data_IF_566424366965
#
_entry.id   IF_566424366965
#
_cell.length_a   1.000
_cell.length_b   1.000
_cell.length_c   1.000
_cell.angle_alpha   90.00
_cell.angle_beta   90.00
_cell.angle_gamma   90.00
#
_symmetry.space_group_name_H-M   'P 1'
#
loop_
_entity.id
_entity.type
_entity.pdbx_description
1 polymer ?
#
# COMPACT_ATOMS: atom_id res chain seq x y z
N UNK A 1 5.53 -6.21 -11.20
CA UNK A 1 7.01 -5.67 -9.49
C UNK A 1 7.83 -6.53 -9.91
N UNK A 2 8.20 -6.87 -9.22
CA UNK A 2 9.88 -8.39 -8.84
C UNK A 2 9.30 -10.06 -8.81
N UNK A 3 9.36 -10.58 -8.57
CA UNK A 3 9.16 -12.16 -8.07
C UNK A 3 9.40 -11.48 -6.82
N UNK A 4 10.95 -11.28 -6.12
CA UNK A 4 10.88 -10.60 -4.73
C UNK A 4 10.43 -9.94 -4.19
N UNK A 5 9.34 -9.15 -4.72
CA UNK A 5 8.68 -7.79 -4.21
C UNK A 5 8.77 -7.32 -2.78
N UNK A 6 10.17 -7.79 -2.55
CA UNK A 6 10.28 -7.20 -1.17
C UNK A 6 10.56 -5.19 -1.10
N UNK A 7 11.18 -4.99 -2.47
CA UNK A 7 11.32 -3.55 -2.79
C UNK A 7 10.56 -3.45 -3.49
N UNK A 8 9.72 -2.23 -3.97
CA UNK A 8 9.54 -1.43 -4.58
C UNK A 8 10.18 -0.45 -4.94
N UNK A 9 10.34 0.06 -6.41
CA UNK A 9 11.38 0.92 -7.36
C UNK A 9 10.32 2.19 -7.74
N UNK A 10 10.11 3.23 -7.78
CA UNK A 10 9.89 4.37 -7.94
C UNK A 10 10.75 4.96 -9.05
N UNK A 11 10.37 5.25 -10.57
CA UNK A 11 11.40 5.80 -11.35
C UNK A 11 10.79 7.11 -12.17
N UNK A 12 11.77 7.76 -12.31
CA UNK A 12 10.80 8.95 -13.73
C UNK A 12 10.94 8.22 -14.79
N UNK A 13 9.99 9.12 -15.36
CA UNK A 13 9.36 8.41 -16.64
C UNK A 13 10.20 8.76 -17.96
N UNK A 14 10.99 9.64 -17.59
CA UNK A 14 11.81 10.64 -18.19
C UNK A 14 13.05 10.23 -18.85
N UNK A 15 13.61 10.26 -17.48
CA UNK A 15 14.69 10.05 -17.15
C UNK A 15 15.26 8.89 -16.71
N UNK A 16 14.53 7.90 -16.59
CA UNK A 16 14.46 6.44 -16.07
C UNK A 16 15.38 6.13 -14.83
N UNK A 17 15.67 7.13 -14.12
CA UNK A 17 16.45 7.31 -13.13
C UNK A 17 15.57 7.01 -11.67
N UNK A 18 15.91 6.32 -10.78
CA UNK A 18 15.65 6.00 -9.19
C UNK A 18 14.91 6.64 -8.70
N UNK A 19 13.72 7.47 -8.42
CA UNK A 19 13.44 8.48 -7.82
C UNK A 19 13.63 7.97 -6.29
N UNK A 20 12.73 6.55 -6.43
CA UNK A 20 12.75 6.05 -4.70
C UNK A 20 12.87 4.92 -4.63
N UNK A 21 13.28 4.41 -3.51
CA UNK A 21 13.63 2.39 -3.08
C UNK A 21 12.54 2.52 -1.77
N UNK A 22 11.58 1.56 -2.09
CA UNK A 22 10.23 1.66 -1.01
C UNK A 22 10.35 0.20 -0.18
N UNK A 23 10.91 -0.06 0.82
CA UNK A 23 10.54 -1.34 1.35
C UNK A 23 9.43 -1.54 2.03
N UNK A 24 8.68 -2.63 1.10
CA UNK A 24 7.18 -3.38 1.71
C UNK A 24 7.47 -4.42 3.12
N UNK A 25 8.73 -5.13 2.44
CA UNK A 25 9.11 -5.81 3.99
C UNK A 25 10.46 -6.77 3.88
N UNK A 26 10.73 -8.02 5.00
CA UNK A 26 12.12 -8.75 4.84
C UNK A 26 11.28 -9.70 4.35
N UNK A 27 10.45 -10.19 4.14
CA UNK A 27 9.58 -11.64 3.75
C UNK A 27 9.36 -11.03 2.15
N UNK A 28 9.56 -12.45 1.24
CA UNK A 28 9.37 -11.92 0.08
C UNK A 28 7.72 -12.24 -0.32
N UNK A 29 6.89 -11.58 -1.31
CA UNK A 29 5.47 -11.58 -1.03
C UNK A 29 5.18 -11.17 -2.84
N UNK A 30 4.18 -11.75 -3.58
CA UNK A 30 3.38 -11.56 -4.42
C UNK A 30 2.85 -10.29 -4.65
N UNK A 31 3.28 -9.16 -5.21
CA UNK A 31 2.60 -8.04 -5.58
C UNK A 31 1.17 -8.01 -6.57
N UNK A 32 0.19 -7.59 -6.11
CA UNK A 32 -1.37 -7.94 -6.43
C UNK A 32 -1.54 -6.50 -7.32
N UNK A 33 -1.31 -5.06 -6.61
CA UNK A 33 -1.65 -4.09 -7.12
C UNK A 33 -0.85 -2.94 -6.57
N UNK A 34 0.11 -1.90 -7.58
CA UNK A 34 0.05 -0.31 -7.09
C UNK A 34 -0.48 0.49 -7.46
N UNK A 35 -0.56 1.36 -6.87
CA UNK A 35 -1.84 2.90 -7.27
C UNK A 35 -1.22 3.62 -6.26
N UNK A 36 -0.67 4.62 -7.46
CA UNK A 36 -0.77 5.98 -6.98
C UNK A 36 -1.87 6.97 -6.72
N UNK A 37 -1.81 8.27 -5.67
CA UNK A 37 -2.33 9.01 -5.49
C UNK A 37 -2.92 9.88 -6.61
N UNK A 38 -4.00 10.50 -6.81
CA UNK A 38 -4.13 11.59 -7.70
C UNK A 38 -3.21 12.25 -8.15
N UNK A 39 -2.37 13.06 -6.91
CA UNK A 39 -1.44 14.02 -6.99
C UNK A 39 -0.10 13.04 -7.01
N UNK A 40 0.15 11.93 -7.10
CA UNK A 40 0.73 11.30 -7.39
C UNK A 40 1.90 11.27 -5.69
N UNK A 41 1.83 11.75 -5.19
CA UNK A 41 2.65 12.19 -3.51
C UNK A 41 2.14 10.85 -2.62
N UNK A 42 1.60 9.76 -3.16
CA UNK A 42 1.63 8.59 -1.96
C UNK A 42 1.39 7.22 -3.33
N UNK A 43 2.34 5.97 -2.47
CA UNK A 43 1.92 4.83 -3.41
C UNK A 43 1.17 4.14 -2.41
N UNK A 44 -0.07 3.28 -2.54
CA UNK A 44 -0.28 1.69 -2.33
C UNK A 44 0.16 0.76 -2.38
N UNK A 45 0.16 -0.56 -1.79
CA UNK A 45 0.57 -1.70 -2.41
C UNK A 45 0.25 -2.59 -1.87
N UNK A 46 -1.05 -3.49 -2.41
CA UNK A 46 -1.56 -4.94 -1.83
C UNK A 46 -0.86 -5.87 -2.22
N UNK A 47 -0.56 -7.19 -1.67
CA UNK A 47 0.33 -8.53 -1.50
C UNK A 47 -0.56 -9.41 -1.22
N UNK A 48 0.14 -10.76 -1.78
CA UNK A 48 -0.43 -12.19 -1.16
C UNK A 48 -0.41 -12.32 0.56
N UNK A 49 0.26 -11.28 1.22
CA UNK A 49 0.48 -10.93 2.73
C UNK A 49 -0.78 -10.83 3.14
N UNK A 50 -2.59 -10.55 2.29
CA UNK A 50 -3.07 -9.58 2.78
C UNK A 50 -3.22 -8.81 3.19
N UNK A 51 -2.23 -7.48 2.95
CA UNK A 51 -2.20 -6.67 3.48
C UNK A 51 -1.87 -5.39 2.06
N UNK A 52 -2.12 -3.81 2.70
CA UNK A 52 -1.98 -3.12 1.87
C UNK A 52 -1.17 -2.06 2.76
N UNK A 53 -0.08 -1.62 2.05
CA UNK A 53 1.23 -0.70 2.69
C UNK A 53 0.36 0.31 1.61
N UNK A 54 0.70 1.55 2.57
CA UNK A 54 1.07 3.18 1.80
C UNK A 54 2.38 3.42 2.04
N UNK A 55 2.36 4.37 0.92
CA UNK A 55 3.96 5.26 1.10
C UNK A 55 3.57 6.88 0.52
N UNK A 56 4.44 7.31 1.32
CA UNK A 56 4.77 8.79 0.98
C UNK A 56 5.88 8.85 0.12
N UNK A 57 5.95 9.85 -0.96
CA UNK A 57 6.51 10.16 -2.31
C UNK A 57 7.05 11.50 -2.17
N UNK A 58 6.21 12.71 -1.10
CA UNK A 58 6.80 13.71 -1.25
C UNK A 58 8.47 13.78 -0.97
N UNK A 59 8.86 14.84 -0.95
CA UNK A 59 10.26 15.51 -0.97
C UNK A 59 10.42 16.25 0.47
N UNK A 60 9.71 15.39 1.90
CA UNK A 60 9.74 15.81 3.19
C UNK A 60 11.81 15.52 3.56
N UNK A 61 11.67 17.04 3.83
CA UNK A 61 13.33 16.38 4.62
C UNK A 61 13.25 15.59 5.63
N UNK A 62 14.13 14.11 5.46
CA UNK A 62 13.95 12.96 6.18
C UNK A 62 14.44 13.71 7.56
N UNK A 63 13.88 13.46 8.71
CA UNK A 63 14.72 13.90 10.20
C UNK A 63 15.60 12.65 10.16
N UNK A 64 16.65 13.38 10.37
CA UNK A 64 17.86 11.98 10.72
C UNK A 64 17.63 11.49 12.26
N UNK A 65 16.91 10.89 12.33
CA UNK A 65 16.19 9.72 13.38
C UNK A 65 18.21 8.98 13.35
N UNK A 66 18.72 9.75 15.00
CA UNK A 66 19.89 8.93 14.91
C UNK A 66 20.13 7.68 15.88
N UNK A 67 18.85 6.60 15.53
CA UNK A 67 18.95 5.55 15.58
C UNK A 67 18.67 4.67 14.74
N UNK A 68 18.51 4.79 13.32
CA UNK A 68 18.41 3.96 12.30
C UNK A 68 19.94 2.96 11.64
N UNK A 69 20.61 2.63 12.82
CA UNK A 69 21.64 2.10 12.00
C UNK A 69 21.67 0.70 12.18
N UNK A 70 20.50 0.02 12.35
CA UNK A 70 20.53 -0.98 11.85
C UNK A 70 19.21 -1.60 11.06
N UNK A 71 18.62 -0.36 10.37
CA UNK A 71 17.81 -0.90 9.55
C UNK A 71 17.96 -0.90 8.01
N UNK A 72 17.21 -2.18 7.15
CA UNK A 72 17.47 -2.64 6.05
C UNK A 72 17.11 -1.02 4.88
N UNK A 73 18.22 -1.14 3.92
CA UNK A 73 17.73 -0.22 3.59
C UNK A 73 16.70 0.26 2.61
N UNK A 74 15.93 1.40 2.11
CA UNK A 74 14.80 1.48 1.38
C UNK A 74 14.25 2.27 3.00
N UNK A 75 12.59 3.03 2.53
CA UNK A 75 11.84 3.54 3.14
C UNK A 75 10.42 2.93 3.07
N UNK A 76 10.61 2.56 4.77
CA UNK A 76 9.46 1.87 4.84
C UNK A 76 7.98 2.51 4.90
N UNK A 77 7.24 1.94 4.89
CA UNK A 77 5.82 2.35 4.49
C UNK A 77 5.40 3.06 5.92
N UNK A 78 4.59 3.97 5.84
CA UNK A 78 4.06 4.75 6.98
C UNK A 78 2.74 4.35 7.64
N UNK A 79 1.76 3.71 6.65
CA UNK A 79 0.44 2.52 6.71
C UNK A 79 0.88 1.97 6.28
N UNK A 80 0.54 0.22 7.20
CA UNK A 80 0.17 -0.88 7.02
C UNK A 80 -1.04 -1.79 7.89
N UNK A 81 -1.37 -1.96 6.88
CA UNK A 81 -3.14 -2.62 7.35
C UNK A 81 -3.83 -4.07 6.56
N UNK A 82 -4.06 -5.28 7.14
CA UNK A 82 -4.66 -6.31 7.27
C UNK A 82 -5.84 -5.81 6.41
N UNK A 83 -6.28 -6.98 5.21
CA UNK A 83 -7.34 -6.72 4.87
C UNK A 83 -8.34 -7.58 5.23
N UNK A 84 -9.99 -7.36 6.23
CA UNK A 84 -10.29 -8.47 6.81
C UNK A 84 -11.18 -9.53 6.07
N UNK A 85 -10.96 -9.36 4.62
CA UNK A 85 -11.62 -10.77 3.66
C UNK A 85 -9.74 -11.25 3.05
N UNK A 86 -10.02 -12.46 2.78
CA UNK A 86 -9.08 -13.02 1.73
C UNK A 86 -7.74 -13.62 2.92
N UNK A 87 -8.77 -15.00 3.44
CA UNK A 87 -7.86 -16.25 4.46
C UNK A 87 -7.60 -16.51 3.77
N UNK A 88 -7.85 -17.11 2.41
CA UNK A 88 -7.14 -18.21 1.50
C UNK A 88 -6.15 -17.72 0.53
N UNK A 89 -5.36 -18.51 0.36
CA UNK A 89 -3.72 -17.94 -0.33
C UNK A 89 -3.78 -17.49 -1.55
N UNK A 90 -4.78 -18.03 -2.59
CA UNK A 90 -5.20 -17.72 -3.83
C UNK A 90 -6.05 -16.77 -4.12
N UNK A 91 -6.38 -15.99 -2.81
CA UNK A 91 -7.28 -14.36 -3.45
C UNK A 91 -6.51 -13.33 -4.06
N UNK A 92 -7.25 -12.76 -4.79
CA UNK A 92 -6.11 -11.03 -5.35
C UNK A 92 -6.86 -9.88 -4.91
N UNK A 93 -5.91 -9.59 -4.52
CA UNK A 93 -6.71 -8.14 -4.12
C UNK A 93 -6.13 -6.99 -4.75
N UNK A 94 -6.80 -5.89 -5.68
CA UNK A 94 -6.60 -4.61 -6.07
C UNK A 94 -6.81 -3.37 -4.83
N UNK A 95 -5.83 -2.48 -4.87
CA UNK A 95 -6.03 -1.31 -4.05
C UNK A 95 -6.22 -0.06 -4.95
N UNK A 96 -6.79 0.82 -4.66
CA UNK A 96 -6.55 2.14 -5.09
C UNK A 96 -6.61 3.40 -3.96
N UNK A 97 -6.60 4.32 -4.03
CA UNK A 97 -6.88 5.82 -3.35
C UNK A 97 -8.78 5.87 -3.86
N UNK A 98 -9.49 6.39 -2.44
CA UNK A 98 -10.52 6.81 -2.69
C UNK A 98 -10.94 7.89 -2.88
N UNK A 99 -12.19 8.33 -3.26
CA UNK A 99 -12.45 9.73 -3.67
C UNK A 99 -12.51 10.63 -2.38
N UNK A 100 -13.00 10.29 -1.23
CA UNK A 100 -12.54 10.92 -0.08
C UNK A 100 -10.99 11.07 0.29
N UNK A 101 -10.52 12.42 1.03
CA UNK A 101 -9.64 12.95 1.40
C UNK A 101 -9.16 11.35 2.71
N UNK A 102 -7.60 11.14 2.62
CA UNK A 102 -6.95 10.11 2.72
C UNK A 102 -7.68 8.81 3.10
N UNK A 103 -9.00 8.29 2.02
CA UNK A 103 -8.93 7.32 2.12
C UNK A 103 -8.55 5.88 1.37
N UNK A 104 -8.67 4.81 1.49
CA UNK A 104 -8.16 3.91 0.21
C UNK A 104 -9.51 3.03 0.42
N UNK A 105 -9.61 1.97 -1.17
CA UNK A 105 -10.61 1.07 -1.41
C UNK A 105 -9.72 -0.47 -1.41
N UNK A 106 -10.08 -1.15 -1.15
CA UNK A 106 -9.47 -2.49 -1.16
C UNK A 106 -10.69 -3.48 -2.14
N UNK A 107 -10.47 -3.85 -2.87
CA UNK A 107 -11.56 -5.06 -3.43
C UNK A 107 -10.61 -6.14 -3.59
N UNK A 108 -11.63 -7.74 -3.83
CA UNK A 108 -10.58 -9.22 -4.27
C UNK A 108 -12.05 -9.44 -4.85
N UNK A 109 -11.08 -10.27 -5.45
CA UNK A 109 -12.06 -11.41 -6.30
C UNK A 109 -12.49 -12.24 -5.44
N UNK A 110 -12.61 -12.26 -4.44
CA UNK A 110 -13.91 -13.36 -3.56
C UNK A 110 -15.31 -12.23 -3.28
N UNK A 111 -14.99 -11.29 -3.88
CA UNK A 111 -16.54 -10.29 -3.84
C UNK A 111 -16.42 -9.60 -2.43
N UNK A 112 -15.06 -9.19 -1.61
CA UNK A 112 -14.75 -8.58 -0.69
C UNK A 112 -14.31 -7.04 -1.58
N UNK A 113 -14.92 -6.15 -0.68
CA UNK A 113 -15.26 -4.66 -1.47
C UNK A 113 -14.82 -4.22 0.55
N UNK A 114 -13.77 -3.44 0.85
CA UNK A 114 -13.49 -2.54 1.47
C UNK A 114 -12.79 -0.98 1.54
N UNK A 115 -13.69 -0.21 2.15
CA UNK A 115 -13.14 1.24 2.17
C UNK A 115 -12.59 1.54 3.64
N UNK A 116 -10.73 1.94 3.69
CA UNK A 116 -10.57 2.62 5.07
C UNK A 116 -10.30 3.89 5.11
N UNK A 117 -10.47 4.68 6.32
CA UNK A 117 -9.11 5.83 6.07
C UNK A 117 -8.02 5.51 6.95
N UNK A 118 -7.26 7.10 6.63
CA UNK A 118 -5.69 6.50 7.18
C UNK A 118 -5.36 8.10 7.77
N UNK A 119 -4.69 8.45 8.64
CA UNK A 119 -4.32 9.30 9.05
C UNK A 119 -2.95 9.23 8.23
N UNK A 120 -2.44 10.19 7.33
CA UNK A 120 -0.79 10.63 7.21
C UNK A 120 0.08 10.85 7.82
N UNK A 121 -0.14 11.22 9.09
CA UNK A 121 0.88 11.74 10.48
C UNK A 121 1.30 10.42 10.92
N UNK A 122 0.25 9.81 12.05
CA UNK A 122 0.30 8.99 12.37
C UNK A 122 0.52 7.33 12.06
N UNK A 123 -0.28 7.31 10.52
CA UNK A 123 -0.29 6.19 9.73
C UNK A 123 -1.12 5.10 10.68
N UNK A 124 -2.24 5.40 11.39
CA UNK A 124 -2.80 4.70 11.72
C UNK A 124 -4.16 4.83 10.09
N UNK A 125 -4.78 3.40 10.55
CA UNK A 125 -5.62 3.48 9.41
C UNK A 125 -6.91 2.35 10.12
N UNK A 126 -8.25 3.30 9.79
CA UNK A 126 -9.38 2.69 10.40
C UNK A 126 -10.51 2.36 9.12
N UNK A 127 -10.89 0.99 9.34
CA UNK A 127 -11.76 0.45 8.38
C UNK A 127 -13.30 1.37 8.51
N UNK A 128 -13.72 1.76 7.66
CA UNK A 128 -14.95 2.03 7.40
C UNK A 128 -16.46 1.85 7.30
N UNK A 129 -15.96 1.16 5.90
CA UNK A 129 -17.08 -0.10 5.41
C UNK A 129 -16.75 -1.18 4.97
N UNK A 130 -17.36 -2.26 5.03
CA UNK A 130 -17.08 -3.81 4.21
C UNK A 130 -18.33 -4.12 4.17
N UNK A 131 -18.18 -4.81 2.67
CA UNK A 131 -19.68 -5.60 2.18
C UNK A 131 -18.94 -6.41 1.25
N UNK A 132 -19.86 -7.33 0.64
CA UNK A 132 -19.63 -8.11 -0.18
C UNK A 132 -20.29 -7.63 -1.68
N UNK A 133 -19.32 -7.28 -2.49
CA UNK A 133 -19.95 -6.53 -3.46
C UNK A 133 -20.80 -7.13 -4.06
N UNK A 134 -20.99 -8.73 -4.50
CA UNK A 134 -21.16 -9.77 -5.04
C UNK A 134 -22.68 -9.78 -4.91
N UNK A 135 -23.12 -9.35 -3.74
CA UNK A 135 -24.20 -9.61 -2.83
C UNK A 135 -24.91 -8.93 -2.35
N UNK A 136 -24.39 -7.25 -3.14
CA UNK A 136 -25.57 -6.20 -3.01
C UNK A 136 -26.47 -6.20 -4.05
N UNK A 137 -27.88 -6.53 -3.16
CA UNK A 137 -29.19 -6.24 -3.71
C UNK A 137 -29.48 -4.56 -4.13
N UNK A 138 -29.89 -4.24 -4.94
CA UNK A 138 -30.28 -2.71 -5.53
C UNK A 138 -31.59 -2.08 -4.66
#
# INVERSE_FOLDING_TARGET
>A
ASEKGTIIRVFDTVTCTVLRELRRGTNPAIIFCLNFSSDSSMLCVSSNHNTVHLFSLNEGKKKKTPLRKLSLPGEVSFSRFQLPFCTKKAEVCICAFGPQPESIIAVSSDGGYCKFNFDRLHGQCTRQTCSLYLEMND
#
